data_IF_564017661974
#
_entry.id   IF_564017661974
#
_cell.length_a   1.000
_cell.length_b   1.000
_cell.length_c   1.000
_cell.angle_alpha   90.00
_cell.angle_beta   90.00
_cell.angle_gamma   90.00
#
_symmetry.space_group_name_H-M   'P 1'
#
loop_
_entity.id
_entity.type
_entity.pdbx_description
1 polymer ?
#
# COMPACT_ATOMS: atom_id res chain seq x y z
N UNK A 1 10.66 5.51 19.80
CA UNK A 1 11.41 6.91 19.19
C UNK A 1 11.55 7.82 20.10
N UNK A 2 12.66 8.47 20.19
CA UNK A 2 13.37 9.74 20.70
C UNK A 2 13.93 10.29 19.71
N UNK A 3 14.02 12.25 20.58
CA UNK A 3 14.85 12.81 19.77
C UNK A 3 16.20 12.37 19.66
N UNK A 4 16.79 12.57 18.85
CA UNK A 4 18.05 11.82 17.74
C UNK A 4 18.23 10.85 17.35
N UNK A 5 17.20 9.66 17.18
CA UNK A 5 16.70 8.82 16.30
C UNK A 5 16.66 9.15 14.72
N UNK A 6 16.97 8.47 13.92
CA UNK A 6 17.01 8.25 12.83
C UNK A 6 15.93 7.33 11.78
N UNK A 7 14.65 8.32 10.96
CA UNK A 7 13.88 7.20 10.63
C UNK A 7 13.49 7.46 8.92
N UNK A 8 13.32 6.30 8.58
CA UNK A 8 12.95 7.06 6.85
C UNK A 8 11.70 6.89 6.76
N UNK A 9 11.56 7.88 6.24
CA UNK A 9 9.88 8.99 5.80
C UNK A 9 9.73 9.03 4.31
N UNK A 10 8.83 7.93 4.16
CA UNK A 10 8.50 7.96 2.45
C UNK A 10 7.48 8.80 2.20
N UNK A 11 7.55 10.15 0.79
CA UNK A 11 6.79 11.12 0.79
C UNK A 11 6.84 11.25 -0.57
N UNK A 12 6.09 11.18 -1.70
CA UNK A 12 5.98 11.70 -2.64
C UNK A 12 6.48 10.86 -3.69
N UNK A 13 6.62 9.50 -3.20
CA UNK A 13 7.51 8.72 -3.83
C UNK A 13 8.91 8.61 -3.57
N UNK A 14 9.68 9.40 -2.53
CA UNK A 14 10.73 9.70 -2.29
C UNK A 14 10.82 9.25 -0.83
N UNK A 15 12.09 8.33 -0.77
CA UNK A 15 12.96 8.37 0.44
C UNK A 15 13.44 9.18 0.85
N UNK A 16 12.99 9.55 2.51
CA UNK A 16 13.72 10.45 3.23
C UNK A 16 14.60 9.96 4.65
N UNK A 17 15.79 10.11 4.58
CA UNK A 17 16.34 9.96 6.49
C UNK A 17 16.06 11.27 6.82
N UNK A 18 15.53 11.04 7.90
CA UNK A 18 14.99 11.84 9.04
C UNK A 18 15.48 11.68 10.23
N UNK A 19 16.49 12.71 10.82
CA UNK A 19 16.73 12.78 12.38
C UNK A 19 15.48 13.33 13.11
N UNK A 20 14.92 12.42 14.55
CA UNK A 20 13.81 13.17 14.80
C UNK A 20 14.31 14.37 16.01
N UNK A 21 13.93 15.48 15.54
CA UNK A 21 14.19 16.83 16.37
C UNK A 21 13.21 16.70 17.87
N UNK A 22 12.36 16.96 17.65
CA UNK A 22 11.17 16.54 18.57
C UNK A 22 10.30 15.67 18.66
N UNK A 23 9.53 15.36 19.86
CA UNK A 23 8.30 14.10 19.84
C UNK A 23 7.37 14.63 21.27
N UNK A 24 6.49 15.54 20.17
CA UNK A 24 5.40 15.55 21.24
C UNK A 24 4.13 14.57 20.87
N UNK A 25 3.45 15.07 21.74
CA UNK A 25 1.77 13.96 21.91
C UNK A 25 1.13 13.96 20.13
N UNK A 26 0.98 14.96 19.36
CA UNK A 26 0.03 15.38 18.47
C UNK A 26 0.90 15.54 17.13
N UNK A 27 2.56 15.67 17.35
CA UNK A 27 3.21 16.13 16.61
C UNK A 27 4.79 15.75 16.78
N UNK A 28 5.54 15.26 15.56
CA UNK A 28 6.59 14.81 15.42
C UNK A 28 7.53 16.04 14.20
N UNK A 29 8.92 16.25 14.96
CA UNK A 29 9.51 17.03 13.81
C UNK A 29 11.05 16.57 13.96
N UNK A 30 11.15 16.90 12.43
CA UNK A 30 12.69 16.07 12.55
C UNK A 30 13.06 17.01 11.26
N UNK A 31 14.38 16.97 10.92
CA UNK A 31 15.52 17.24 9.81
C UNK A 31 15.84 16.13 8.74
N UNK A 32 15.45 16.09 7.42
CA UNK A 32 15.89 15.59 6.60
C UNK A 32 17.50 15.69 6.56
N UNK A 33 18.41 14.91 6.65
CA UNK A 33 19.48 14.37 6.47
C UNK A 33 20.01 14.05 5.49
N UNK A 34 19.40 13.17 4.60
CA UNK A 34 19.80 12.68 3.48
C UNK A 34 18.28 12.03 2.23
N UNK A 35 18.09 12.63 1.25
CA UNK A 35 17.24 12.76 0.31
C UNK A 35 17.45 11.01 -0.47
N UNK A 36 16.87 10.12 -0.58
CA UNK A 36 17.48 8.95 -1.74
C UNK A 36 16.55 9.09 -2.24
N UNK A 37 16.98 9.06 -3.69
CA UNK A 37 16.33 9.36 -5.27
C UNK A 37 16.38 8.12 -5.39
N UNK A 38 14.98 6.49 -5.30
CA UNK A 38 15.98 5.96 -5.60
C UNK A 38 15.11 5.39 -6.78
N UNK A 39 16.01 4.98 -7.96
CA UNK A 39 16.10 4.52 -9.43
C UNK A 39 14.99 3.42 -9.34
N UNK A 40 14.11 3.68 -10.54
CA UNK A 40 13.26 2.97 -11.54
C UNK A 40 12.12 1.96 -10.23
N UNK A 41 10.96 2.54 -10.72
CA UNK A 41 9.46 2.04 -10.97
C UNK A 41 9.99 0.52 -11.57
N UNK A 42 9.70 -0.73 -11.38
CA UNK A 42 9.50 -1.74 -12.09
C UNK A 42 9.47 -1.34 -13.93
N UNK A 43 10.65 -1.57 -14.40
CA UNK A 43 10.38 -1.31 -15.82
C UNK A 43 8.92 -2.22 -16.42
N UNK A 44 8.60 -3.22 -15.96
CA UNK A 44 7.23 -3.86 -16.15
C UNK A 44 6.55 -3.64 -15.33
N UNK A 45 5.51 -3.14 -15.68
CA UNK A 45 3.99 -2.73 -14.85
C UNK A 45 2.97 -3.76 -15.09
N UNK A 46 2.95 -4.89 -14.13
CA UNK A 46 1.89 -5.88 -13.78
C UNK A 46 0.94 -5.57 -12.74
N UNK A 47 -0.30 -5.87 -13.51
CA UNK A 47 -1.82 -5.51 -12.89
C UNK A 47 -2.50 -7.20 -13.33
N UNK A 48 -2.59 -7.56 -11.52
CA UNK A 48 -3.40 -8.09 -11.22
C UNK A 48 -4.95 -8.58 -11.19
N UNK A 49 -5.39 -9.23 -11.66
CA UNK A 49 -7.35 -9.26 -12.21
C UNK A 49 -7.11 -10.51 -10.78
N UNK A 50 -7.61 -10.09 -10.21
CA UNK A 50 -8.17 -11.52 -9.11
C UNK A 50 -9.43 -11.48 -8.43
N UNK A 51 -9.96 -12.24 -8.68
CA UNK A 51 -11.74 -13.17 -8.66
C UNK A 51 -11.36 -12.84 -7.16
N UNK A 52 -12.49 -12.83 -6.13
CA UNK A 52 -13.01 -12.18 -4.98
C UNK A 52 -13.17 -13.38 -4.49
N UNK A 53 -12.00 -13.94 -3.16
CA UNK A 53 -11.98 -15.20 -2.76
C UNK A 53 -13.39 -15.26 -1.38
N UNK A 54 -13.45 -16.25 -1.18
CA UNK A 54 -14.42 -15.74 0.40
C UNK A 54 -13.21 -15.54 1.62
N UNK A 55 -13.92 -14.86 2.20
CA UNK A 55 -13.85 -14.31 3.70
C UNK A 55 -12.28 -13.37 2.92
N UNK A 56 -11.07 -13.44 4.16
CA UNK A 56 -10.25 -12.23 4.08
C UNK A 56 -9.11 -12.93 3.59
N UNK A 57 -9.05 -13.76 2.66
CA UNK A 57 -7.86 -14.21 1.81
C UNK A 57 -6.94 -13.18 1.09
N UNK A 58 -7.99 -12.48 0.51
CA UNK A 58 -7.83 -10.87 -0.48
C UNK A 58 -6.99 -10.16 0.02
N UNK A 59 -6.72 -9.95 1.60
CA UNK A 59 -5.52 -9.26 2.12
C UNK A 59 -4.31 -9.71 2.18
N UNK A 60 -3.87 -10.77 2.77
CA UNK A 60 -2.60 -11.36 2.30
C UNK A 60 -2.19 -11.54 0.72
N UNK A 61 -3.27 -11.90 -0.14
CA UNK A 61 -2.75 -11.61 -1.74
C UNK A 61 -2.32 -9.92 -2.13
N UNK A 62 -3.09 -9.02 -1.34
CA UNK A 62 -2.58 -7.76 -1.23
C UNK A 62 -1.38 -7.29 -0.82
N UNK A 63 -1.03 -8.26 0.68
CA UNK A 63 0.21 -7.73 1.01
C UNK A 63 1.21 -8.62 0.01
N UNK A 64 1.10 -9.61 -0.59
CA UNK A 64 2.12 -10.30 -0.54
C UNK A 64 2.14 -9.80 -2.09
N UNK A 65 1.10 -9.47 -3.28
CA UNK A 65 1.46 -8.71 -4.27
C UNK A 65 2.11 -6.96 -4.64
N UNK A 66 2.16 -6.63 -3.03
CA UNK A 66 2.84 -5.06 -2.82
C UNK A 66 4.11 -5.64 -2.88
N UNK A 67 4.57 -7.01 -2.24
CA UNK A 67 6.02 -7.30 -1.98
C UNK A 67 6.85 -7.15 -2.72
N UNK A 68 5.70 -8.52 -4.16
CA UNK A 68 6.61 -8.52 -5.27
C UNK A 68 6.50 -7.62 -6.47
N UNK A 69 5.90 -6.44 -6.10
CA UNK A 69 5.69 -5.31 -6.64
C UNK A 69 4.65 -5.24 -8.10
N UNK A 70 3.74 -5.77 -7.85
CA UNK A 70 2.49 -5.39 -8.84
C UNK A 70 2.25 -4.09 -8.62
N UNK A 71 1.91 -3.56 -9.67
CA UNK A 71 1.38 -1.85 -9.82
C UNK A 71 -0.10 -1.73 -9.70
N UNK A 72 -0.92 -2.59 -10.05
CA UNK A 72 -2.12 -2.62 -9.75
C UNK A 72 -2.98 -4.00 -9.35
N UNK A 73 -4.28 -4.14 -8.26
CA UNK A 73 -5.13 -5.01 -8.22
C UNK A 73 -6.48 -4.78 -8.36
N UNK A 74 -6.96 -5.57 -9.12
CA UNK A 74 -8.47 -5.24 -9.77
C UNK A 74 -8.94 -6.35 -9.26
N UNK A 75 -10.03 -6.40 -8.10
CA UNK A 75 -10.62 -7.71 -7.54
C UNK A 75 -11.93 -7.71 -8.44
N UNK A 76 -12.29 -8.76 -9.13
CA UNK A 76 -13.25 -9.19 -9.57
C UNK A 76 -14.24 -9.43 -9.39
N UNK A 77 -15.33 -9.96 -9.06
CA UNK A 77 -16.51 -10.50 -9.25
C UNK A 77 -16.83 -11.40 -10.59
N UNK A 78 -16.54 -12.74 -10.57
CA UNK A 78 -17.01 -13.55 -11.95
C UNK A 78 -18.21 -14.51 -11.15
N UNK A 79 -18.37 -14.96 -12.18
CA UNK A 79 -19.62 -16.01 -11.78
C UNK A 79 -20.06 -16.90 -10.85
N UNK A 80 -18.63 -17.52 -10.81
CA UNK A 80 -18.41 -18.85 -9.52
C UNK A 80 -17.84 -17.57 -7.98
N UNK A 81 -18.15 -16.55 -8.08
CA UNK A 81 -17.89 -15.64 -6.85
C UNK A 81 -18.92 -15.64 -5.80
N UNK A 82 -19.10 -16.24 -4.55
CA UNK A 82 -20.04 -16.78 -3.93
C UNK A 82 -19.89 -15.27 -2.84
N UNK A 83 -19.45 -13.98 -3.53
CA UNK A 83 -19.62 -12.78 -2.33
C UNK A 83 -20.19 -11.88 -3.00
N UNK A 84 -21.39 -12.01 -1.72
CA UNK A 84 -22.40 -10.81 -2.88
C UNK A 84 -21.86 -9.90 -2.48
N UNK A 85 -21.67 -8.76 -3.39
CA UNK A 85 -21.15 -7.28 -3.39
C UNK A 85 -22.56 -6.03 -2.86
N UNK A 86 -22.32 -6.02 -1.73
CA UNK A 86 -22.98 -4.80 -1.12
C UNK A 86 -22.13 -2.98 -1.64
N UNK A 87 -22.66 -2.32 -2.66
CA UNK A 87 -22.03 -1.14 -3.06
C UNK A 87 -21.46 -0.42 -2.15
N UNK A 88 -22.12 0.24 -1.02
CA UNK A 88 -21.43 0.87 0.17
C UNK A 88 -20.63 0.25 0.67
N UNK A 89 -20.86 -0.97 1.12
CA UNK A 89 -19.91 -2.24 1.30
C UNK A 89 -18.61 -2.27 0.56
N UNK A 90 -18.28 -2.03 -0.62
CA UNK A 90 -17.34 -2.37 -1.75
C UNK A 90 -16.10 -1.11 -1.15
N UNK A 91 -16.76 -0.38 -1.29
CA UNK A 91 -16.11 1.31 -0.99
C UNK A 91 -15.32 1.07 0.12
N UNK A 92 -15.97 0.89 0.97
CA UNK A 92 -15.34 0.81 2.23
C UNK A 92 -14.18 -0.34 2.46
N UNK A 93 -14.31 -1.57 1.82
CA UNK A 93 -13.62 -2.31 1.88
C UNK A 93 -12.20 -2.36 0.84
N UNK A 94 -12.72 -1.30 -0.37
CA UNK A 94 -11.92 -1.13 -1.40
C UNK A 94 -10.67 -0.08 -0.34
N UNK A 95 -10.87 0.66 0.45
CA UNK A 95 -10.13 1.57 1.11
C UNK A 95 -9.51 0.48 2.58
N UNK A 96 -10.17 -0.19 2.78
CA UNK A 96 -9.24 -0.61 3.91
C UNK A 96 -8.30 -1.42 3.03
N UNK A 97 -8.12 -1.89 1.83
CA UNK A 97 -7.24 -2.67 1.01
C UNK A 97 -6.34 -1.83 0.62
N UNK A 98 -6.78 -0.78 0.40
CA UNK A 98 -5.64 0.22 -0.02
C UNK A 98 -4.35 0.81 1.32
N UNK A 99 -5.00 0.98 2.48
CA UNK A 99 -4.83 0.91 3.58
C UNK A 99 -3.26 -0.37 3.89
N UNK A 100 -4.11 -1.50 3.83
CA UNK A 100 -2.79 -2.82 3.94
C UNK A 100 -1.89 -2.81 2.43
N UNK A 101 -1.95 -2.19 1.50
CA UNK A 101 -1.29 -2.06 0.31
C UNK A 101 -0.18 -0.88 0.48
N UNK A 102 -0.93 0.11 1.21
CA UNK A 102 0.53 1.31 1.96
C UNK A 102 1.35 0.49 3.00
N UNK A 103 0.75 -0.44 4.23
CA UNK A 103 1.57 -0.96 4.89
C UNK A 103 2.54 -1.92 4.25
N UNK A 104 1.73 -2.95 3.76
CA UNK A 104 2.90 -3.34 3.39
C UNK A 104 4.08 -2.87 2.51
N UNK A 105 3.98 -2.11 1.29
CA UNK A 105 4.86 -0.79 0.57
C UNK A 105 5.64 -0.26 1.69
N UNK A 106 5.14 0.20 2.70
CA UNK A 106 6.00 0.96 3.79
C UNK A 106 7.44 -0.20 4.42
N UNK A 107 6.45 -1.59 4.56
CA UNK A 107 7.34 -3.00 5.34
C UNK A 107 8.52 -3.43 4.50
N UNK A 108 7.65 -3.02 2.93
CA UNK A 108 9.00 -3.85 2.49
C UNK A 108 9.49 -2.66 1.56
N UNK A 109 9.71 -1.45 1.92
CA UNK A 109 10.42 -0.37 1.49
C UNK A 109 10.38 0.01 -0.27
N UNK A 110 9.00 -0.46 -0.67
CA UNK A 110 8.66 0.50 -1.81
C UNK A 110 7.99 1.36 -1.90
N UNK A 111 8.38 2.34 -2.60
CA UNK A 111 8.39 3.57 -2.79
C UNK A 111 6.47 3.80 -3.49
N UNK A 112 6.11 2.62 -4.80
CA UNK A 112 5.21 3.36 -4.87
C UNK A 112 4.09 2.05 -4.54
N UNK A 113 3.09 2.86 -4.20
CA UNK A 113 2.04 2.25 -3.48
C UNK A 113 1.21 1.41 -4.68
N UNK A 114 0.74 -0.23 -4.58
CA UNK A 114 0.03 -0.28 -5.62
C UNK A 114 -1.36 0.21 -5.66
N UNK A 115 -2.16 0.70 -6.45
CA UNK A 115 -3.51 0.67 -6.65
C UNK A 115 -4.42 -0.24 -6.45
N UNK A 116 -5.27 0.03 -5.53
CA UNK A 116 -6.27 -1.35 -5.38
C UNK A 116 -7.52 -0.47 -6.20
N UNK A 117 -8.07 -1.30 -7.28
CA UNK A 117 -9.35 -1.03 -8.00
C UNK A 117 -10.50 -1.13 -7.21
N UNK A 118 -11.70 -0.12 -7.65
CA UNK A 118 -12.93 -0.82 -7.84
C UNK A 118 -13.10 -2.14 -7.94
N UNK A 119 -14.30 -2.73 -6.87
CA UNK A 119 -14.65 -4.31 -7.48
C UNK A 119 -15.48 -4.03 -8.68
N UNK A 120 -14.89 -4.74 -9.84
CA UNK A 120 -15.50 -4.94 -11.23
C UNK A 120 -16.36 -6.20 -11.07
N UNK A 121 -17.40 -6.25 -12.50
CA UNK A 121 -17.49 -7.66 -12.53
C UNK A 121 -17.44 -8.22 -14.27
N UNK A 122 -16.73 -9.54 -14.38
CA UNK A 122 -16.36 -10.26 -15.31
C UNK A 122 -17.07 -11.12 -15.71
#
# INVERSE_FOLDING_TARGET
LKPGDQVAVVADGEEYEVVLTEIGPNMVRGQVAQERRSSADPALQVILVQGLPKGDKLELIIQKCTELGIAEIWPVHTVRSVVRLNVQKAEERRERWQRIAMEAAKQCKRQRIPVIKGIQSW
#
